data_IF_388813015868
#
_entry.id   IF_388813015868
#
_cell.length_a   1.000
_cell.length_b   1.000
_cell.length_c   1.000
_cell.angle_alpha   90.00
_cell.angle_beta   90.00
_cell.angle_gamma   90.00
#
_symmetry.space_group_name_H-M   'P 1'
#
loop_
_entity.id
_entity.type
_entity.pdbx_description
1 polymer ?
#
# COMPACT_ATOMS: atom_id res chain seq x y z
N UNK A 1 29.92 6.22 18.92
CA UNK A 1 28.63 6.93 18.70
C UNK A 1 27.59 6.54 18.21
N UNK A 2 26.50 5.99 19.25
CA UNK A 2 25.25 5.32 18.83
C UNK A 2 25.09 5.81 17.79
N UNK A 3 24.48 4.93 16.74
CA UNK A 3 23.43 5.77 15.96
C UNK A 3 21.92 5.62 16.59
N UNK A 4 21.22 6.65 15.85
CA UNK A 4 19.72 6.61 16.88
C UNK A 4 19.00 5.80 16.48
N UNK A 5 19.52 5.30 15.18
CA UNK A 5 18.69 3.60 14.85
C UNK A 5 19.10 2.28 15.61
N UNK A 6 19.96 2.73 16.52
CA UNK A 6 20.15 1.48 17.50
C UNK A 6 19.35 0.97 18.11
N UNK A 7 17.86 1.46 18.32
CA UNK A 7 17.15 0.38 18.95
C UNK A 7 15.63 0.27 17.97
N UNK A 8 16.19 1.26 17.21
CA UNK A 8 14.85 0.50 16.15
C UNK A 8 15.43 -1.04 15.40
N UNK A 9 13.97 -1.75 15.35
CA UNK A 9 14.45 -2.94 14.77
C UNK A 9 14.70 -2.72 13.15
N UNK A 10 14.47 -2.26 12.57
CA UNK A 10 14.80 -1.54 10.97
C UNK A 10 14.85 -0.36 10.84
N UNK A 11 15.73 0.25 9.81
CA UNK A 11 15.93 1.68 9.38
C UNK A 11 14.67 2.56 9.40
N UNK A 12 14.66 3.84 9.57
CA UNK A 12 14.06 4.71 9.28
C UNK A 12 13.70 4.88 7.96
N UNK A 13 12.05 5.17 7.99
CA UNK A 13 11.67 5.03 5.88
C UNK A 13 10.82 6.28 6.29
N UNK A 14 10.65 7.47 4.94
CA UNK A 14 10.08 8.02 4.63
C UNK A 14 8.71 7.63 4.25
N UNK A 15 8.03 8.27 4.69
CA UNK A 15 6.19 8.23 3.75
C UNK A 15 5.53 9.52 3.32
N UNK A 16 5.48 10.22 2.65
CA UNK A 16 4.92 10.98 2.29
C UNK A 16 3.65 10.72 1.63
N UNK A 17 2.30 11.15 2.68
CA UNK A 17 0.50 11.09 2.61
C UNK A 17 0.14 12.04 3.03
N UNK A 18 -0.89 11.89 1.97
CA UNK A 18 -2.06 13.52 2.61
C UNK A 18 -2.09 13.35 4.20
N UNK A 19 -2.47 14.98 4.56
CA UNK A 19 -2.73 15.28 5.46
C UNK A 19 -4.24 14.73 6.12
N UNK A 20 -4.41 14.31 7.36
CA UNK A 20 -5.72 14.20 7.68
C UNK A 20 -6.32 15.11 7.72
N UNK A 21 -7.68 15.49 7.41
CA UNK A 21 -8.46 16.71 6.99
C UNK A 21 -8.71 17.38 8.78
N UNK A 22 -9.09 16.27 9.54
CA UNK A 22 -9.62 16.40 10.81
C UNK A 22 -8.25 16.73 11.96
N UNK A 23 -7.02 16.35 11.65
CA UNK A 23 -6.40 16.43 12.61
C UNK A 23 -6.42 15.02 13.56
N UNK A 24 -7.54 14.19 13.28
CA UNK A 24 -7.20 13.03 14.14
C UNK A 24 -7.57 11.56 13.23
N UNK A 25 -7.80 11.78 12.22
CA UNK A 25 -8.03 10.90 10.76
C UNK A 25 -7.05 10.11 11.13
N UNK A 26 -6.73 8.99 11.54
CA UNK A 26 -5.66 8.18 11.87
C UNK A 26 -5.66 7.39 10.49
N UNK A 27 -5.23 6.92 9.63
CA UNK A 27 -5.09 6.51 8.23
C UNK A 27 -4.56 5.32 8.82
N UNK A 28 -5.46 4.09 7.70
CA UNK A 28 -5.31 2.78 8.35
C UNK A 28 -4.15 2.24 7.25
N UNK A 29 -3.07 1.18 7.65
CA UNK A 29 -3.23 0.37 6.62
C UNK A 29 -3.36 -1.05 6.38
N UNK A 30 -3.87 -1.47 5.10
CA UNK A 30 -4.86 -2.05 4.70
C UNK A 30 -3.81 -3.26 4.04
N UNK A 31 -3.58 -4.52 3.91
CA UNK A 31 -3.17 -5.24 3.61
C UNK A 31 -4.27 -6.07 3.00
N UNK A 32 -3.99 -5.37 1.16
CA UNK A 32 -4.76 -6.15 -0.39
C UNK A 32 -3.99 -6.88 -1.15
N UNK A 33 -4.73 -7.57 -1.85
CA UNK A 33 -4.46 -7.96 -3.03
C UNK A 33 -3.79 -7.49 -4.04
N UNK A 34 -2.37 -7.24 -4.69
CA UNK A 34 -2.57 -6.26 -5.42
C UNK A 34 -2.80 -6.57 -7.11
N UNK A 35 -3.97 -5.79 -8.07
CA UNK A 35 -4.65 -6.61 -8.78
C UNK A 35 -3.90 -7.07 -9.90
N UNK A 36 -2.74 -6.69 -10.26
CA UNK A 36 -1.59 -7.38 -11.65
C UNK A 36 -0.92 -8.48 -10.66
N UNK A 37 -0.48 -8.57 -9.77
CA UNK A 37 0.74 -9.36 -9.00
C UNK A 37 -0.12 -10.73 -8.38
N UNK A 38 -1.27 -10.33 -8.16
CA UNK A 38 -2.19 -11.26 -6.87
C UNK A 38 -1.36 -11.41 -5.13
N UNK A 39 -0.01 -10.30 -4.93
CA UNK A 39 0.50 -10.20 -3.89
C UNK A 39 0.45 -9.82 -3.10
N UNK A 40 0.34 -10.26 -1.83
CA UNK A 40 -0.15 -9.10 -0.83
C UNK A 40 0.45 -7.88 -0.27
N UNK A 41 -0.22 -6.54 -0.26
CA UNK A 41 0.56 -5.26 -0.87
C UNK A 41 -0.18 -4.44 0.34
N UNK A 42 0.70 -3.58 0.80
CA UNK A 42 0.13 -2.43 1.69
C UNK A 42 -0.91 -1.15 0.98
N UNK A 43 -1.98 -0.74 1.31
CA UNK A 43 -2.83 0.69 1.00
C UNK A 43 -2.91 1.28 2.14
N UNK A 44 -3.23 2.68 2.23
CA UNK A 44 -3.19 3.46 2.91
C UNK A 44 -5.17 3.56 2.78
N UNK A 45 -5.87 3.45 4.05
CA UNK A 45 -7.27 4.00 3.70
C UNK A 45 -7.07 4.87 5.04
N UNK A 46 -7.41 6.49 4.45
CA UNK A 46 -7.63 7.58 4.72
C UNK A 46 -8.94 8.33 4.42
N UNK A 47 -9.01 9.44 5.33
CA UNK A 47 -10.32 10.16 4.61
C UNK A 47 -11.19 9.63 3.91
N UNK A 48 -11.71 8.58 3.75
CA UNK A 48 -12.64 7.84 2.94
C UNK A 48 -12.01 7.41 1.65
N UNK A 49 -10.39 7.60 1.36
CA UNK A 49 -9.90 7.43 0.25
C UNK A 49 -9.02 6.23 0.44
N UNK A 50 -8.99 5.57 -0.89
CA UNK A 50 -8.16 4.50 -0.73
C UNK A 50 -6.46 4.70 -1.22
N UNK A 51 -5.47 4.91 -1.00
CA UNK A 51 -4.14 5.46 -1.18
C UNK A 51 -2.81 3.62 -1.92
N UNK A 52 -2.55 4.08 -3.08
CA UNK A 52 -1.20 3.10 -3.05
C UNK A 52 0.16 3.64 -2.89
N UNK A 53 0.88 2.31 -2.06
CA UNK A 53 1.71 3.12 -1.42
C UNK A 53 3.25 2.84 -2.78
N UNK A 54 3.62 3.67 -3.34
CA UNK A 54 4.45 3.75 -4.31
C UNK A 54 5.96 4.10 -3.86
N UNK A 55 6.89 3.05 -3.95
CA UNK A 55 8.18 3.34 -3.16
C UNK A 55 9.33 3.96 -4.81
N UNK A 56 9.93 4.99 -3.92
CA UNK A 56 10.97 5.47 -5.37
C UNK A 56 12.20 5.54 -4.31
N UNK A 57 13.04 5.18 -5.21
CA UNK A 57 14.76 5.35 -4.89
C UNK A 57 15.72 5.67 -6.00
N UNK A 58 16.45 7.02 -5.70
CA UNK A 58 17.24 8.09 -6.38
C UNK A 58 18.54 6.83 -6.53
N UNK A 59 19.26 6.84 -7.27
CA UNK A 59 20.50 5.92 -7.28
C UNK A 59 21.88 6.20 -6.75
N UNK A 60 21.41 7.88 -6.21
CA UNK A 60 22.39 8.09 -4.96
C UNK A 60 21.66 9.44 -3.87
N UNK A 61 21.37 8.53 -2.72
CA UNK A 61 20.18 9.65 -2.15
C UNK A 61 20.25 9.55 -1.01
N UNK A 62 19.98 10.39 0.20
CA UNK A 62 20.10 9.93 1.39
C UNK A 62 19.76 11.31 1.90
N UNK A 63 18.77 10.75 3.27
CA UNK A 63 18.39 11.88 3.76
C UNK A 63 18.77 12.84 4.96
N UNK A 64 18.64 13.68 5.47
CA UNK A 64 18.98 14.61 6.56
C UNK A 64 18.28 14.66 7.58
N UNK A 65 18.51 14.05 8.66
CA UNK A 65 17.10 13.88 9.82
C UNK A 65 17.77 14.61 11.02
N UNK A 66 17.97 15.70 10.95
CA UNK A 66 18.69 16.56 12.21
C UNK A 66 19.81 17.03 12.16
N UNK A 67 20.57 15.99 12.75
CA UNK A 67 21.88 16.44 12.85
C UNK A 67 22.50 14.94 12.39
N UNK A 68 21.68 14.05 11.95
CA UNK A 68 22.05 12.69 11.29
C UNK A 68 22.16 12.25 9.62
N UNK A 69 22.70 11.74 9.35
CA UNK A 69 22.74 11.31 7.61
C UNK A 69 21.67 9.82 7.87
N UNK A 70 20.69 9.52 7.22
CA UNK A 70 20.52 8.03 6.79
C UNK A 70 20.48 7.90 5.22
N UNK A 71 21.61 6.77 5.32
CA UNK A 71 21.94 6.49 3.92
C UNK A 71 21.28 6.08 3.32
N UNK A 72 19.81 5.60 3.61
CA UNK A 72 18.38 5.30 2.25
C UNK A 72 17.91 6.43 2.03
N UNK A 73 17.70 6.58 0.80
CA UNK A 73 17.29 7.90 0.21
C UNK A 73 16.17 7.82 -0.38
N UNK A 74 15.52 6.43 -0.25
CA UNK A 74 13.89 6.00 -0.32
C UNK A 74 13.10 6.70 0.16
N UNK A 75 12.12 6.53 -0.81
CA UNK A 75 11.09 7.61 -0.03
C UNK A 75 9.62 6.77 -0.53
N UNK A 76 8.71 6.67 0.24
CA UNK A 76 7.01 5.83 0.02
C UNK A 76 6.46 7.29 0.02
N UNK A 77 5.55 7.07 -1.24
CA UNK A 77 4.38 7.88 -1.33
C UNK A 77 3.18 7.42 -1.91
N UNK A 78 1.77 8.54 -0.97
CA UNK A 78 0.75 7.80 -1.22
C UNK A 78 0.09 8.69 -2.68
N UNK A 79 -0.85 7.43 -3.53
CA UNK A 79 -1.11 7.80 -4.97
C UNK A 79 -2.68 7.39 -4.11
N UNK A 80 -3.52 8.28 -4.53
CA UNK A 80 -5.25 7.64 -4.38
C UNK A 80 -5.36 6.72 -5.74
N UNK A 81 -6.16 5.81 -5.33
CA UNK A 81 -6.70 4.51 -6.31
C UNK A 81 -7.76 3.94 -6.06
N UNK A 82 -8.41 3.81 -7.02
CA UNK A 82 -10.24 4.20 -7.02
C UNK A 82 -10.07 2.10 -6.66
N UNK A 83 -11.10 2.04 -5.78
CA UNK A 83 -11.34 0.74 -5.23
C UNK A 83 -11.67 -0.44 -6.10
N UNK A 84 -11.97 -0.24 -6.98
CA UNK A 84 -13.14 -0.85 -8.06
C UNK A 84 -12.01 -1.55 -8.53
N UNK A 85 -10.24 -1.08 -8.52
CA UNK A 85 -8.97 -2.40 -9.29
C UNK A 85 -8.95 -3.08 -8.34
N UNK A 86 -9.19 -3.20 -7.15
CA UNK A 86 -8.80 -4.17 -5.96
C UNK A 86 -10.12 -5.23 -5.75
N UNK A 87 -11.20 -4.99 -6.40
CA UNK A 87 -12.42 -5.56 -6.70
C UNK A 87 -12.45 -6.42 -7.96
N UNK A 88 -11.72 -5.63 -8.98
CA UNK A 88 -12.07 -6.26 -10.41
C UNK A 88 -11.70 -8.09 -10.25
N UNK A 89 -10.21 -8.68 -9.52
CA UNK A 89 -10.10 -9.99 -9.30
C UNK A 89 -11.31 -10.58 -8.36
N UNK A 90 -11.62 -10.40 -7.63
CA UNK A 90 -13.02 -10.42 -6.82
C UNK A 90 -14.30 -10.82 -7.59
N UNK A 91 -14.76 -9.46 -8.17
CA UNK A 91 -15.77 -9.32 -9.13
C UNK A 91 -15.50 -10.86 -10.55
N UNK A 92 -13.87 -11.01 -10.63
CA UNK A 92 -14.49 -12.15 -12.51
C UNK A 92 -14.12 -13.26 -11.40
N UNK A 93 -13.74 -13.43 -10.24
CA UNK A 93 -13.51 -14.77 -9.73
C UNK A 93 -15.70 -15.05 -9.38
N UNK A 94 -16.11 -14.10 -8.84
CA UNK A 94 -17.65 -13.97 -8.53
C UNK A 94 -18.53 -14.48 -9.95
N UNK A 95 -17.79 -13.95 -11.19
CA UNK A 95 -18.53 -14.34 -12.66
C UNK A 95 -18.02 -15.42 -12.98
N UNK A 96 -17.14 -16.21 -12.58
CA UNK A 96 -16.60 -17.60 -13.15
C UNK A 96 -17.43 -18.82 -12.45
N UNK A 97 -17.66 -18.63 -11.04
CA UNK A 97 -18.74 -19.45 -10.60
C UNK A 97 -19.85 -19.54 -10.51
N UNK A 98 -20.48 -18.47 -10.94
CA UNK A 98 -21.71 -18.37 -11.54
C UNK A 98 -21.64 -19.49 -12.80
N UNK A 99 -20.93 -19.13 -14.07
CA UNK A 99 -21.03 -19.73 -14.66
C UNK A 99 -20.93 -21.28 -14.97
N UNK A 100 -20.14 -21.61 -13.64
CA UNK A 100 -19.78 -22.94 -12.63
C UNK A 100 -21.17 -23.89 -13.03
N UNK A 101 -22.17 -22.97 -11.82
CA UNK A 101 -23.42 -23.24 -11.18
C UNK A 101 -24.55 -23.04 -12.66
N UNK A 102 -24.05 -22.30 -13.32
CA UNK A 102 -25.12 -22.57 -14.85
C UNK A 102 -24.86 -24.14 -15.43
N UNK A 103 -23.71 -24.66 -15.74
CA UNK A 103 -23.21 -25.04 -16.15
C UNK A 103 -23.36 -26.45 -15.74
N UNK A 104 -23.58 -26.63 -14.26
CA UNK A 104 -23.77 -27.87 -13.66
C UNK A 104 -25.50 -27.82 -13.54
N UNK A 105 -26.14 -26.92 -13.61
CA UNK A 105 -27.65 -27.05 -13.59
C UNK A 105 -28.24 -27.64 -15.32
N UNK A 106 -27.32 -27.22 -16.35
CA UNK A 106 -27.83 -27.34 -17.92
C UNK A 106 -27.22 -29.09 -17.81
N UNK A 107 -26.88 -30.19 -16.57
CA UNK A 107 -26.66 -31.18 -16.83
C UNK A 107 -27.40 -32.32 -16.44
N UNK A 108 -28.44 -31.98 -15.65
CA UNK A 108 -29.74 -32.12 -14.93
C UNK A 108 -30.53 -32.56 -15.70
#
# INVERSE_FOLDING_TARGET
MASWCGDLAAPPRLLVAPRPSDGNCQGNVLSLRHPRSDEETGYLFIDGQLHEFNWFKERFGSWFLGDYVCEDGSLYYCTVVDPIFILLPILKAARMSVCQIKSEIFLI
#
